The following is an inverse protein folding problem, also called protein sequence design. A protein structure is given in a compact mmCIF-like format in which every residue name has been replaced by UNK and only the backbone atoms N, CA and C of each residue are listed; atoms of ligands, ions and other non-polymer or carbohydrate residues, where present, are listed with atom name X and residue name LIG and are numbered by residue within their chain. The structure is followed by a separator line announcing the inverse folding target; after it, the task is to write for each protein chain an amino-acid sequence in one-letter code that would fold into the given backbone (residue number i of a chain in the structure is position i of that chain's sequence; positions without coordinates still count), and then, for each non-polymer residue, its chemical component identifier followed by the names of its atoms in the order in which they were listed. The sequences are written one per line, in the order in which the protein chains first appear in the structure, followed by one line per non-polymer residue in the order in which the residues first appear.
data_IF_173761764521
#
_entry.id   IF_173761764521
#
_cell.length_a   1.000
_cell.length_b   1.000
_cell.length_c   1.000
_cell.angle_alpha   90.00
_cell.angle_beta   90.00
_cell.angle_gamma   90.00
#
_symmetry.space_group_name_H-M   'P 1'
#
loop_
_entity.id
_entity.type
_entity.pdbx_description
1 polymer ?
#
# COMPACT_ATOMS: atom_id res chain seq x y z
N UNK A 1 30.32 5.99 -28.73
CA UNK A 1 30.21 4.79 -27.57
C UNK A 1 29.53 3.77 -28.12
N UNK A 2 30.05 2.38 -28.18
CA UNK A 2 29.02 1.22 -28.56
C UNK A 2 27.84 1.27 -27.66
N UNK A 3 26.46 1.20 -27.68
CA UNK A 3 25.38 0.96 -26.78
C UNK A 3 25.43 -0.14 -27.09
N UNK A 4 25.13 -1.21 -26.10
CA UNK A 4 24.85 -2.76 -25.71
C UNK A 4 23.29 -3.21 -25.65
N UNK A 5 21.88 -1.84 -25.51
CA UNK A 5 20.97 -2.10 -25.23
C UNK A 5 20.46 -0.94 -26.27
N UNK A 6 19.05 -1.46 -26.56
CA UNK A 6 17.81 -0.26 -27.79
C UNK A 6 16.46 -0.47 -26.74
N UNK A 7 15.92 0.72 -26.85
CA UNK A 7 14.69 0.49 -25.92
C UNK A 7 13.88 0.42 -27.66
N UNK A 8 12.96 -0.48 -27.32
CA UNK A 8 11.83 -0.55 -28.85
C UNK A 8 10.30 0.15 -28.84
N UNK A 9 10.00 0.59 -27.21
CA UNK A 9 8.70 0.55 -26.86
C UNK A 9 7.89 1.51 -27.97
N UNK A 10 8.75 2.04 -28.64
CA UNK A 10 7.45 2.73 -29.30
C UNK A 10 7.58 2.24 -31.09
N UNK A 11 8.23 0.96 -31.17
CA UNK A 11 8.14 0.21 -32.19
C UNK A 11 7.39 -0.94 -32.06
N UNK A 12 6.65 -1.25 -30.84
CA UNK A 12 6.18 -2.31 -30.49
C UNK A 12 4.22 -1.94 -30.58
N UNK A 13 3.67 -2.70 -31.27
CA UNK A 13 2.51 -2.76 -31.34
C UNK A 13 1.57 -3.23 -30.27
N UNK A 14 0.12 -3.03 -30.01
CA UNK A 14 -0.26 -3.19 -28.53
C UNK A 14 -1.36 -4.14 -28.84
N UNK A 15 -0.91 -5.26 -29.89
CA UNK A 15 -1.82 -6.62 -30.68
C UNK A 15 -0.87 -7.50 -30.39
N UNK A 16 -1.75 -8.97 -29.95
CA UNK A 16 -1.11 -10.45 -29.77
C UNK A 16 -0.38 -10.65 -30.58
N UNK A 17 1.06 -9.98 -30.70
CA UNK A 17 1.85 -10.60 -31.68
C UNK A 17 3.36 -10.65 -31.37
N UNK A 18 4.00 -10.84 -31.92
CA UNK A 18 5.55 -11.60 -32.03
C UNK A 18 6.40 -10.65 -32.79
N UNK A 19 7.47 -10.11 -32.53
CA UNK A 19 8.37 -9.35 -32.76
C UNK A 19 9.86 -10.47 -32.73
N UNK A 20 10.63 -10.00 -33.83
CA UNK A 20 11.58 -10.57 -34.05
C UNK A 20 13.02 -8.94 -34.37
N UNK A 21 13.83 -9.06 -33.80
CA UNK A 21 14.70 -7.77 -33.78
C UNK A 21 15.97 -8.77 -34.44
N UNK A 22 16.26 -7.74 -35.75
CA UNK A 22 17.50 -8.17 -36.10
C UNK A 22 18.68 -6.92 -35.72
N UNK A 23 19.98 -7.77 -34.94
CA UNK A 23 20.99 -7.09 -34.31
C UNK A 23 22.21 -6.78 -35.14
N UNK A 24 22.62 -6.33 -36.14
CA UNK A 24 23.37 -5.78 -37.01
C UNK A 24 24.71 -5.06 -36.34
N UNK A 25 26.03 -6.02 -36.66
CA UNK A 25 26.91 -5.11 -36.55
C UNK A 25 27.81 -4.62 -37.38
N UNK A 26 28.06 -2.99 -37.34
CA UNK A 26 28.32 -2.11 -38.19
C UNK A 26 29.58 -1.63 -38.28
N UNK A 27 30.71 -1.82 -39.42
CA UNK A 27 32.05 -1.09 -38.94
C UNK A 27 32.22 0.23 -38.97
N UNK A 28 33.31 0.40 -37.99
CA UNK A 28 33.80 2.16 -37.61
C UNK A 28 33.98 3.14 -38.78
N UNK A 29 34.50 2.58 -39.96
CA UNK A 29 34.33 3.08 -41.33
C UNK A 29 33.62 2.31 -42.48
N UNK A 30 32.73 3.11 -42.83
CA UNK A 30 31.78 2.67 -43.56
C UNK A 30 32.30 2.03 -45.38
N UNK A 31 32.75 1.54 -45.92
CA UNK A 31 33.16 1.43 -47.21
C UNK A 31 31.70 1.56 -48.20
N UNK A 32 31.52 2.80 -48.67
CA UNK A 32 30.53 2.83 -49.84
C UNK A 32 30.44 1.75 -51.06
N UNK A 33 30.86 0.72 -50.96
CA UNK A 33 30.69 -0.16 -51.70
C UNK A 33 30.14 -1.77 -51.33
N UNK A 34 30.46 -1.37 -49.79
CA UNK A 34 30.21 -2.65 -48.87
C UNK A 34 28.92 -2.80 -49.20
N UNK A 35 27.86 -3.91 -49.17
CA UNK A 35 26.57 -4.52 -49.34
C UNK A 35 26.22 -4.63 -47.59
N UNK A 36 25.14 -3.49 -47.09
CA UNK A 36 24.92 -3.71 -45.70
C UNK A 36 24.16 -5.53 -45.34
N UNK A 37 23.88 -6.01 -46.61
CA UNK A 37 23.21 -7.27 -46.08
C UNK A 37 24.37 -8.17 -45.73
N UNK A 38 25.74 -7.87 -46.11
CA UNK A 38 26.75 -8.91 -45.87
C UNK A 38 26.98 -8.90 -44.36
N UNK A 39 26.94 -7.67 -43.78
CA UNK A 39 27.40 -7.32 -42.43
C UNK A 39 27.05 -8.37 -41.40
N UNK A 40 27.64 -8.75 -40.24
CA UNK A 40 27.02 -9.82 -39.38
C UNK A 40 26.30 -9.40 -38.51
N UNK A 41 25.44 -10.65 -38.77
CA UNK A 41 23.99 -9.93 -37.95
C UNK A 41 23.36 -11.37 -36.72
N UNK A 42 22.60 -11.24 -35.80
CA UNK A 42 21.95 -12.01 -35.26
C UNK A 42 20.26 -11.76 -34.78
N UNK A 43 19.65 -12.27 -34.71
CA UNK A 43 18.10 -12.40 -34.62
C UNK A 43 17.71 -12.93 -33.19
N UNK A 44 17.03 -11.97 -32.48
CA UNK A 44 16.57 -12.09 -31.18
C UNK A 44 15.38 -13.46 -31.05
N UNK A 45 15.47 -13.89 -30.23
CA UNK A 45 14.23 -14.82 -29.89
C UNK A 45 13.01 -14.58 -29.95
N UNK A 46 12.05 -14.80 -30.38
CA UNK A 46 10.23 -13.83 -30.57
C UNK A 46 9.51 -13.85 -29.51
N UNK A 47 9.66 -12.27 -29.06
CA UNK A 47 8.99 -11.64 -27.80
C UNK A 47 7.88 -11.12 -28.54
N UNK A 48 6.68 -11.65 -27.73
CA UNK A 48 5.28 -10.88 -27.87
C UNK A 48 4.97 -9.72 -26.47
N UNK A 49 5.03 -8.44 -26.46
CA UNK A 49 4.53 -7.98 -25.59
C UNK A 49 3.60 -8.02 -24.68
N UNK A 50 2.39 -7.90 -25.83
CA UNK A 50 1.09 -8.44 -24.84
C UNK A 50 0.74 -9.67 -23.80
N UNK A 51 1.68 -10.88 -24.35
CA UNK A 51 1.66 -11.84 -23.47
C UNK A 51 2.78 -11.91 -22.62
N UNK A 52 3.69 -11.36 -23.03
CA UNK A 52 5.30 -11.42 -21.97
C UNK A 52 5.81 -10.25 -21.15
N UNK A 53 5.19 -8.94 -21.14
CA UNK A 53 5.40 -7.90 -20.58
C UNK A 53 5.24 -8.27 -18.94
N UNK A 54 6.20 -8.23 -18.25
CA UNK A 54 6.02 -8.44 -16.91
C UNK A 54 5.09 -6.99 -16.75
N UNK A 55 4.20 -7.45 -15.51
CA UNK A 55 3.58 -6.42 -14.76
C UNK A 55 3.39 -6.34 -13.21
N UNK A 56 3.79 -4.63 -13.05
CA UNK A 56 4.44 -4.13 -12.09
C UNK A 56 3.34 -4.38 -11.13
N UNK A 57 3.49 -4.14 -9.85
CA UNK A 57 2.46 -4.32 -8.62
C UNK A 57 1.48 -3.17 -9.15
N UNK A 58 0.13 -3.18 -8.52
CA UNK A 58 -0.65 -1.94 -8.68
C UNK A 58 -0.75 -1.22 -7.04
N UNK A 59 -1.17 0.08 -7.15
CA UNK A 59 -1.77 0.68 -5.86
C UNK A 59 -3.10 0.20 -5.60
N UNK A 60 -3.24 -0.19 -4.52
CA UNK A 60 -4.52 -0.28 -3.63
C UNK A 60 -4.81 1.26 -2.88
N UNK A 61 -6.74 1.10 -2.42
CA UNK A 61 -6.97 1.69 -1.25
C UNK A 61 -7.80 0.31 -0.52
N UNK A 62 -8.19 0.75 0.27
CA UNK A 62 -9.05 -0.36 1.50
C UNK A 62 -9.82 0.81 2.08
N UNK A 63 -11.36 0.90 1.91
CA UNK A 63 -12.24 1.63 2.33
C UNK A 63 -13.36 0.95 3.54
N UNK A 64 -13.69 0.62 4.40
CA UNK A 64 -14.84 -0.12 5.11
C UNK A 64 -15.89 0.37 4.86
N UNK A 65 -16.81 -0.01 4.11
CA UNK A 65 -18.29 -0.03 3.38
C UNK A 65 -19.29 0.12 4.64
N UNK A 66 -19.14 -1.21 5.36
CA UNK A 66 -19.75 -0.93 6.59
C UNK A 66 -18.86 -2.39 7.86
N UNK A 67 -19.51 -2.88 8.67
CA UNK A 67 -18.86 -3.94 9.61
C UNK A 67 -18.90 -5.22 9.05
N UNK A 68 -19.53 -5.44 7.60
CA UNK A 68 -19.34 -6.35 6.94
C UNK A 68 -18.61 -6.61 5.36
N UNK A 69 -17.85 -5.44 4.86
CA UNK A 69 -18.03 -5.39 3.89
C UNK A 69 -16.75 -4.05 3.72
N UNK A 70 -15.74 -4.11 2.90
CA UNK A 70 -14.84 -3.79 2.29
C UNK A 70 -14.69 -3.30 0.87
N UNK A 71 -14.52 -2.31 0.75
CA UNK A 71 -14.31 -1.83 -0.54
C UNK A 71 -12.34 -1.69 -0.86
N UNK A 72 -12.09 -2.12 -2.11
CA UNK A 72 -10.78 -1.97 -2.42
C UNK A 72 -11.08 -1.51 -3.87
N UNK A 73 -9.99 -0.17 -4.36
CA UNK A 73 -10.08 0.62 -4.98
C UNK A 73 -8.83 0.24 -5.37
N UNK A 74 -8.13 0.17 -6.75
CA UNK A 74 -7.16 -0.57 -7.54
C UNK A 74 -7.02 0.46 -8.46
N UNK A 75 -5.60 0.77 -8.26
CA UNK A 75 -5.72 2.12 -9.13
C UNK A 75 -4.64 1.77 -10.79
N UNK A 76 -5.43 1.96 -12.42
CA UNK A 76 -4.70 1.14 -13.39
C UNK A 76 -3.22 1.45 -13.18
N UNK A 77 -2.00 1.26 -13.51
CA UNK A 77 -0.88 1.85 -14.14
C UNK A 77 -0.63 2.13 -15.24
N UNK A 78 0.00 3.48 -15.22
CA UNK A 78 0.35 3.60 -16.27
C UNK A 78 1.65 2.26 -17.18
N UNK A 79 1.12 2.89 -18.51
CA UNK A 79 2.16 1.94 -19.10
C UNK A 79 3.64 2.82 -20.18
N UNK A 80 4.26 2.28 -20.91
CA UNK A 80 5.36 2.93 -21.46
C UNK A 80 4.62 3.22 -22.92
N UNK A 81 3.61 2.86 -23.17
CA UNK A 81 3.11 3.18 -24.20
C UNK A 81 2.17 4.29 -24.68
N UNK A 82 2.14 5.20 -26.08
CA UNK A 82 1.40 6.23 -25.99
C UNK A 82 0.77 5.86 -27.38
N UNK A 83 -0.36 6.29 -27.47
CA UNK A 83 -1.00 6.70 -28.32
C UNK A 83 -1.55 7.66 -28.49
N UNK A 84 -1.07 8.68 -29.96
CA UNK A 84 -2.03 9.85 -30.22
C UNK A 84 -1.32 10.44 -29.24
N UNK A 85 -0.06 10.83 -28.85
CA UNK A 85 0.19 11.80 -27.84
C UNK A 85 -0.28 11.39 -26.14
N UNK A 86 -1.27 10.20 -25.72
CA UNK A 86 -1.51 10.07 -24.68
C UNK A 86 -1.00 8.58 -24.05
N UNK A 87 -0.53 9.01 -22.85
CA UNK A 87 0.01 7.49 -22.17
C UNK A 87 -0.99 6.66 -21.95
N UNK A 88 -0.85 5.47 -22.34
CA UNK A 88 -2.68 4.55 -21.70
C UNK A 88 -1.77 3.68 -20.30
N UNK A 89 -2.90 3.66 -20.01
CA UNK A 89 -3.13 3.13 -18.30
C UNK A 89 -3.12 1.23 -19.30
N UNK A 90 -2.55 0.21 -17.98
CA UNK A 90 -2.82 -0.99 -18.65
C UNK A 90 -3.96 -1.80 -18.80
N UNK A 91 -4.97 -0.77 -18.75
CA UNK A 91 -6.77 -0.80 -18.81
C UNK A 91 -6.64 -0.92 -20.27
N UNK A 92 -6.24 0.56 -20.80
CA UNK A 92 -6.31 0.61 -22.12
C UNK A 92 -6.03 -0.07 -23.00
N UNK A 93 -4.67 -1.08 -22.71
CA UNK A 93 -3.73 -1.67 -23.34
C UNK A 93 -4.76 -3.05 -23.06
N UNK A 94 -5.04 -4.19 -22.10
CA UNK A 94 -5.68 -4.84 -21.76
C UNK A 94 -7.18 -5.18 -22.18
N UNK A 95 -7.81 -4.37 -21.68
CA UNK A 95 -9.01 -4.03 -21.96
C UNK A 95 -9.82 -5.26 -21.05
N UNK A 96 -10.62 -6.17 -21.53
CA UNK A 96 -11.51 -6.99 -21.28
C UNK A 96 -10.28 -8.09 -20.47
N UNK A 97 -9.06 -8.46 -20.87
CA UNK A 97 -8.03 -9.42 -21.03
C UNK A 97 -7.70 -9.30 -18.90
N UNK A 98 -7.82 -8.09 -19.03
CA UNK A 98 -7.01 -7.46 -17.76
C UNK A 98 -8.48 -7.94 -16.53
N UNK A 99 -7.90 -8.37 -15.43
CA UNK A 99 -8.85 -8.60 -14.18
C UNK A 99 -7.97 -8.30 -13.24
N UNK A 100 -8.00 -8.35 -12.16
CA UNK A 100 -7.44 -7.94 -10.75
C UNK A 100 -8.10 -9.36 -9.70
N UNK A 101 -6.74 -9.61 -9.26
CA UNK A 101 -6.86 -11.08 -8.56
C UNK A 101 -6.61 -10.48 -7.07
N UNK A 102 -7.77 -10.12 -6.15
CA UNK A 102 -7.18 -9.35 -4.53
C UNK A 102 -7.78 -10.77 -3.67
N UNK A 103 -6.40 -10.65 -3.26
CA UNK A 103 -6.04 -11.91 -1.53
C UNK A 103 -6.66 -10.83 -0.71
N UNK A 104 -7.38 -11.58 0.52
CA UNK A 104 -7.33 -10.95 1.91
C UNK A 104 -7.33 -12.09 2.67
N UNK A 105 -6.52 -11.88 3.91
CA UNK A 105 -6.93 -11.98 5.31
C UNK A 105 -7.07 -11.66 6.42
N UNK A 106 -7.77 -12.59 7.64
CA UNK A 106 -7.80 -11.61 8.69
C UNK A 106 -6.62 -11.76 9.52
N UNK A 107 -5.91 -10.37 10.25
CA UNK A 107 -4.79 -10.40 10.61
C UNK A 107 -4.57 -11.79 11.56
N UNK A 108 -3.14 -12.26 11.61
CA UNK A 108 -2.95 -13.78 12.40
C UNK A 108 -3.96 -14.85 11.80
N UNK A 109 -4.73 -14.85 11.11
CA UNK A 109 -4.99 -16.01 10.33
C UNK A 109 -3.90 -17.08 9.35
N UNK A 110 -4.18 -17.88 8.86
CA UNK A 110 -3.41 -18.91 8.00
C UNK A 110 -4.49 -18.91 6.61
N UNK A 111 -5.82 -18.61 7.13
CA UNK A 111 -6.95 -18.50 5.69
C UNK A 111 -6.94 -17.57 5.07
N UNK A 112 -5.64 -17.99 3.44
CA UNK A 112 -5.94 -16.59 2.62
C UNK A 112 -7.57 -16.97 2.10
N UNK A 113 -7.94 -15.78 1.63
CA UNK A 113 -9.26 -15.68 0.33
C UNK A 113 -8.81 -15.32 -0.87
N UNK A 114 -8.92 -15.90 -1.86
CA UNK A 114 -9.00 -14.70 -3.11
C UNK A 114 -10.08 -14.30 -3.71
N UNK A 115 -10.50 -13.30 -4.25
CA UNK A 115 -11.69 -12.92 -5.38
C UNK A 115 -10.79 -12.40 -6.56
N UNK A 116 -11.64 -12.64 -7.60
CA UNK A 116 -11.59 -12.30 -8.89
C UNK A 116 -12.48 -10.95 -9.11
N UNK A 117 -11.91 -9.67 -9.65
CA UNK A 117 -12.50 -8.55 -10.53
C UNK A 117 -12.46 -8.35 -11.16
N UNK A 118 -13.50 -8.12 -12.38
CA UNK A 118 -13.77 -7.64 -13.42
C UNK A 118 -13.19 -6.28 -13.57
N UNK A 119 -12.92 -5.36 -13.12
CA UNK A 119 -13.24 -3.58 -12.58
C UNK A 119 -11.97 -3.31 -11.73
N UNK A 120 -11.47 -2.15 -11.64
CA UNK A 120 -10.66 -1.77 -10.89
C UNK A 120 -11.41 -1.28 -9.24
N UNK A 121 -12.35 -1.50 -9.38
CA UNK A 121 -13.29 -1.45 -7.70
C UNK A 121 -13.69 -2.78 -7.65
N UNK A 122 -13.53 -3.32 -6.57
CA UNK A 122 -14.23 -4.50 -5.84
C UNK A 122 -14.83 -4.50 -4.32
N UNK A 123 -15.94 -4.78 -3.93
CA UNK A 123 -16.59 -4.83 -3.12
C UNK A 123 -16.48 -6.49 -2.57
N UNK A 124 -16.16 -6.46 -1.20
CA UNK A 124 -15.74 -7.84 -0.16
C UNK A 124 -16.43 -7.77 0.54
N UNK A 125 -17.23 -8.81 0.66
CA UNK A 125 -18.38 -9.30 1.51
C UNK A 125 -18.68 -10.19 2.29
N UNK A 126 -19.34 -10.39 3.39
CA UNK A 126 -19.55 -11.77 4.56
C UNK A 126 -18.12 -11.76 5.20
N UNK A 127 -17.70 -10.70 5.41
CA UNK A 127 -16.40 -10.14 6.47
C UNK A 127 -17.44 -10.53 8.06
N UNK A 128 -16.37 -10.76 8.64
CA UNK A 128 -16.54 -10.86 10.04
C UNK A 128 -16.51 -9.29 10.62
N UNK A 129 -18.00 -9.46 11.33
CA UNK A 129 -18.08 -7.81 11.70
C UNK A 129 -17.04 -7.80 13.15
N UNK A 130 -16.86 -6.09 13.05
CA UNK A 130 -15.71 -5.73 13.93
C UNK A 130 -13.97 -6.24 14.01
N UNK A 131 -14.01 -7.15 12.97
CA UNK A 131 -12.58 -7.72 12.74
C UNK A 131 -11.84 -6.84 11.35
N UNK A 132 -10.01 -7.22 12.13
CA UNK A 132 -9.28 -5.94 10.74
C UNK A 132 -9.20 -7.19 9.55
N UNK A 133 -8.98 -6.98 8.39
CA UNK A 133 -9.13 -7.52 7.11
C UNK A 133 -7.30 -6.83 6.66
N UNK A 134 -6.50 -7.78 5.93
CA UNK A 134 -6.03 -7.12 5.16
C UNK A 134 -6.11 -7.46 3.74
N UNK A 135 -5.60 -6.76 2.77
CA UNK A 135 -6.02 -7.14 1.39
C UNK A 135 -4.44 -6.71 0.72
N UNK A 136 -4.05 -7.12 -0.60
CA UNK A 136 -3.54 -7.46 -1.62
C UNK A 136 -4.11 -7.82 -3.12
N UNK A 137 -3.68 -7.13 -4.00
CA UNK A 137 -3.80 -7.56 -5.32
C UNK A 137 -2.82 -7.49 -6.15
N UNK A 138 -3.45 -7.90 -7.29
CA UNK A 138 -2.07 -8.22 -8.69
C UNK A 138 -2.86 -8.30 -10.02
N UNK A 139 -2.52 -7.60 -11.06
CA UNK A 139 -2.96 -7.47 -12.19
C UNK A 139 -3.39 -9.07 -12.64
N UNK A 140 -4.53 -9.96 -12.99
CA UNK A 140 -4.62 -10.99 -13.31
C UNK A 140 -4.82 -11.09 -14.78
N UNK A 141 -4.50 -11.85 -15.95
CA UNK A 141 -4.62 -11.47 -17.32
C UNK A 141 -4.57 -13.15 -17.71
N UNK A 142 -5.89 -13.98 -17.41
CA UNK A 142 -6.33 -15.18 -17.89
C UNK A 142 -5.64 -15.57 -18.91
N UNK A 143 -6.32 -14.65 -19.96
CA UNK A 143 -5.61 -15.11 -21.64
C UNK A 143 -4.00 -15.44 -21.28
N UNK A 144 -3.14 -15.02 -20.41
CA UNK A 144 -1.90 -15.60 -20.68
C UNK A 144 -1.46 -16.98 -20.31
N UNK A 145 -0.38 -17.19 -20.86
CA UNK A 145 0.62 -18.97 -20.06
C UNK A 145 0.12 -18.81 -18.25
N UNK A 146 0.22 -19.45 -17.74
CA UNK A 146 -0.02 -19.77 -16.43
C UNK A 146 1.16 -19.24 -15.85
N UNK A 147 2.54 -19.03 -16.07
CA UNK A 147 3.69 -18.62 -15.77
C UNK A 147 3.38 -16.78 -15.63
N UNK A 148 2.92 -16.54 -16.73
CA UNK A 148 2.62 -14.92 -17.03
C UNK A 148 1.42 -14.46 -16.54
N UNK A 149 0.26 -14.97 -16.03
CA UNK A 149 -0.87 -14.76 -15.87
C UNK A 149 -0.98 -13.42 -15.07
N UNK A 150 0.10 -13.69 -13.67
CA UNK A 150 -0.30 -13.05 -12.78
C UNK A 150 1.13 -11.82 -12.46
N UNK A 151 0.63 -10.42 -12.23
CA UNK A 151 1.56 -9.88 -12.03
C UNK A 151 1.78 -9.21 -10.47
N UNK A 152 2.84 -8.51 -10.03
CA UNK A 152 3.33 -8.41 -8.89
C UNK A 152 2.38 -8.02 -7.77
N UNK A 153 2.14 -8.63 -6.88
CA UNK A 153 1.50 -8.31 -6.15
C UNK A 153 1.74 -7.06 -5.25
N UNK A 154 0.73 -5.99 -5.01
CA UNK A 154 0.48 -4.69 -4.66
C UNK A 154 1.05 -4.96 -3.07
N UNK A 155 1.34 -3.59 -2.45
CA UNK A 155 1.39 -3.34 -0.79
C UNK A 155 0.66 -3.99 -0.04
N UNK A 156 0.32 -4.60 0.84
CA UNK A 156 -0.66 -5.19 1.60
C UNK A 156 -1.44 -4.07 3.01
N UNK A 157 -2.71 -3.79 2.71
CA UNK A 157 -3.02 -2.77 2.98
C UNK A 157 -4.19 -3.39 4.23
N UNK A 158 -4.37 -2.99 5.22
CA UNK A 158 -5.21 -3.57 5.89
C UNK A 158 -6.41 -2.41 6.66
N UNK A 159 -7.54 -2.83 7.16
CA UNK A 159 -8.38 -1.90 7.10
C UNK A 159 -8.30 -1.85 8.47
N UNK A 160 -8.61 -0.04 9.02
CA UNK A 160 -8.33 0.09 10.41
C UNK A 160 -9.14 -0.80 11.40
N UNK A 161 -8.71 -1.43 12.46
CA UNK A 161 -9.23 -2.03 13.66
C UNK A 161 -10.30 -1.03 14.13
N UNK A 162 -11.61 -1.47 14.46
CA UNK A 162 -12.11 -0.37 15.49
C UNK A 162 -11.62 -0.83 16.62
N UNK A 163 -10.28 -0.02 17.01
CA UNK A 163 -10.09 -0.08 18.14
C UNK A 163 -11.37 0.89 19.01
N UNK A 164 -11.39 -0.15 19.75
CA UNK A 164 -12.52 0.46 21.05
C UNK A 164 -11.18 0.94 21.84
N UNK A 165 -10.88 2.37 21.63
CA UNK A 165 -9.73 3.26 22.35
C UNK A 165 -10.13 3.66 23.97
N UNK A 166 -11.58 3.12 24.30
CA UNK A 166 -12.14 2.95 25.75
C UNK A 166 -12.02 1.75 26.24
N UNK A 167 -11.84 0.81 25.63
CA UNK A 167 -11.59 -0.32 26.74
C UNK A 167 -10.33 -1.27 26.79
N UNK A 168 -9.30 -0.55 25.94
CA UNK A 168 -7.88 -0.96 26.47
C UNK A 168 -7.30 0.15 27.87
N UNK A 169 -7.84 1.42 28.07
CA UNK A 169 -7.68 1.48 29.46
C UNK A 169 -7.60 0.88 30.42
N UNK A 170 -7.07 -0.14 30.86
CA UNK A 170 -7.15 -0.90 31.86
C UNK A 170 -7.14 -0.34 33.33
N UNK A 171 -8.29 -1.15 34.03
CA UNK A 171 -9.10 -0.60 34.96
C UNK A 171 -8.64 -0.23 36.25
N UNK A 172 -7.37 -0.66 36.25
CA UNK A 172 -6.46 -0.21 37.28
C UNK A 172 -5.52 1.22 37.08
N UNK A 173 -5.86 1.86 35.48
CA UNK A 173 -5.14 3.46 35.38
C UNK A 173 -6.29 4.30 36.34
N UNK A 174 -7.63 4.34 35.79
CA UNK A 174 -8.60 5.00 37.02
C UNK A 174 -8.08 5.00 38.51
N UNK A 175 -7.87 3.46 38.67
CA UNK A 175 -7.72 3.47 40.17
C UNK A 175 -6.35 3.98 40.71
N UNK A 176 -5.47 3.90 39.78
CA UNK A 176 -4.44 4.54 40.47
C UNK A 176 -4.38 6.43 40.56
N UNK A 177 -4.73 7.08 39.59
CA UNK A 177 -5.71 8.50 39.45
C UNK A 177 -6.19 8.99 40.24
N UNK A 178 -7.25 8.20 40.99
CA UNK A 178 -7.95 8.65 41.96
C UNK A 178 -7.42 8.50 43.19
N UNK A 179 -6.88 7.52 43.66
CA UNK A 179 -5.64 7.62 44.54
C UNK A 179 -4.59 8.73 44.23
N UNK A 180 -4.37 8.99 43.80
CA UNK A 180 -3.18 10.24 43.38
C UNK A 180 -3.75 11.56 43.80
N UNK A 181 -5.28 11.86 43.25
CA UNK A 181 -5.89 12.92 43.48
C UNK A 181 -6.45 12.95 44.62
N UNK A 182 -6.64 11.44 45.65
CA UNK A 182 -6.93 11.56 47.22
C UNK A 182 -5.92 12.01 48.19
N UNK A 183 -4.81 11.26 47.70
CA UNK A 183 -3.96 11.62 48.73
C UNK A 183 -3.07 13.03 49.01
N UNK A 184 -3.27 13.46 47.47
CA UNK A 184 -3.19 15.50 47.04
C UNK A 184 -3.90 16.26 48.00
N UNK A 185 -5.20 15.71 47.80
CA UNK A 185 -5.80 16.28 49.03
C UNK A 185 -5.87 16.51 50.16
N UNK A 186 -5.62 15.38 50.81
CA UNK A 186 -5.57 14.88 52.49
C UNK A 186 -3.92 15.63 52.74
N UNK A 187 -3.02 15.59 51.90
CA UNK A 187 -1.65 16.50 51.84
C UNK A 187 -2.41 18.08 52.13
N UNK A 188 -2.90 18.44 51.09
CA UNK A 188 -3.27 19.93 51.20
C UNK A 188 -4.43 20.40 52.50
N UNK A 189 -5.39 19.30 52.55
CA UNK A 189 -6.34 19.54 54.28
C UNK A 189 -4.93 19.29 55.41
N UNK A 190 -4.27 19.17 54.91
CA UNK A 190 -3.22 18.46 56.44
C UNK A 190 -2.47 19.76 56.51
N UNK A 191 -1.89 20.13 55.55
CA UNK A 191 -1.19 21.40 55.45
C UNK A 191 -1.70 22.60 55.97
N UNK A 192 -2.94 22.76 55.23
CA UNK A 192 -3.66 24.16 55.84
C UNK A 192 -4.31 23.86 57.18
N UNK A 193 -4.34 22.82 57.97
CA UNK A 193 -4.64 22.66 59.35
C UNK A 193 -3.96 22.70 59.92
N UNK A 194 -2.62 22.47 59.69
CA UNK A 194 -1.43 22.46 60.49
C UNK A 194 -0.71 24.22 60.28
N UNK A 195 -1.11 24.37 59.07
CA UNK A 195 -0.67 26.31 59.08
C UNK A 195 -1.58 27.10 59.98
N UNK A 196 -3.04 26.92 59.40
CA UNK A 196 -4.29 27.29 60.09
C UNK A 196 -3.82 26.91 61.73
N UNK A 197 -3.34 25.54 62.34
CA UNK A 197 -3.05 25.81 63.65
C UNK A 197 -1.71 26.26 64.04
N UNK A 198 -1.00 26.62 63.86
CA UNK A 198 0.52 27.14 64.34
C UNK A 198 -0.01 28.69 64.00
N UNK A 199 -0.54 29.15 63.18
CA UNK A 199 -0.48 30.56 63.14
C UNK A 199 -1.86 30.71 64.39
N UNK A 200 -2.62 30.07 64.49
CA UNK A 200 -3.38 30.12 66.27
C UNK A 200 -2.95 30.10 67.19
N UNK A 201 -1.61 29.62 67.17
CA UNK A 201 -0.73 29.29 68.39
C UNK A 201 0.25 30.90 68.52
N UNK A 202 0.18 31.51 67.04
CA UNK A 202 1.52 32.57 67.44
C UNK A 202 0.46 33.95 67.89
N UNK A 203 -1.11 33.72 67.26
CA UNK A 203 -2.10 34.86 68.07
C UNK A 203 -2.47 34.81 69.35
N UNK A 204 -1.93 34.02 70.30
CA UNK A 204 -2.26 33.40 71.21
C UNK A 204 -0.85 34.23 72.84
N UNK A 205 0.11 34.43 71.94
CA UNK A 205 1.55 34.82 72.55
C UNK A 205 1.97 36.54 72.13
N UNK A 206 0.82 36.80 72.15
CA UNK A 206 1.10 38.53 71.80
C UNK A 206 0.12 39.69 72.23
N UNK A 207 -0.86 38.82 73.13
CA UNK A 207 -2.15 39.71 73.95
C UNK A 207 -1.57 39.60 75.65
N UNK A 208 -0.18 40.06 75.87
CA UNK A 208 -0.27 40.78 77.22
C UNK A 208 1.32 41.12 76.67
N UNK A 209 1.34 42.16 77.51
CA UNK A 209 0.86 43.39 77.78
C UNK A 209 1.71 44.77 77.79
N UNK A 210 1.38 46.05 78.00
CA UNK A 210 2.04 46.58 79.26
C UNK A 210 1.21 47.54 80.10
N UNK A 211 2.13 48.34 81.08
CA UNK A 211 1.44 49.41 81.64
C UNK A 211 1.44 50.43 81.09
#
# INVERSE_FOLDING_TARGET
MTESECDLTEHLTLNDRAYTVNIQTEPDLVDYDEDLENYPHTYSDPFNPYKESKISAVDITVEAVDENRVRVNITDPLTGIHQRGKQLSIRDVLNNDLKYKISYNKPGSTGKRDIISDSNMAEVSKLDAGESYCFMAAAFIPSRPKGSQLGAWSQQLCTPQEDSILHELYPGTWVGIIFILLTVFFIIVTVIVLCCRCCRQRNSTQSSTPV
#
